data_IF_922215779827
#
_entry.id   IF_922215779827
#
_cell.length_a   1.000
_cell.length_b   1.000
_cell.length_c   1.000
_cell.angle_alpha   90.00
_cell.angle_beta   90.00
_cell.angle_gamma   90.00
#
_symmetry.space_group_name_H-M   'P 1'
#
loop_
_entity.id
_entity.type
_entity.pdbx_description
1 polymer ?
#
# COMPACT_ATOMS: atom_id res chain seq x y z
N UNK A 1 -26.49 23.79 -65.54
CA UNK A 1 -25.33 24.08 -64.26
C UNK A 1 -25.70 23.99 -62.76
N UNK A 2 -25.49 22.69 -61.94
CA UNK A 2 -25.71 21.99 -61.17
C UNK A 2 -24.22 20.50 -60.43
N UNK A 3 -23.06 22.04 -60.17
CA UNK A 3 -22.30 21.01 -59.22
C UNK A 3 -21.99 21.46 -58.09
N UNK A 4 -22.84 20.68 -57.27
CA UNK A 4 -22.86 21.24 -55.60
C UNK A 4 -23.60 20.18 -55.03
N UNK A 5 -23.39 18.70 -54.52
CA UNK A 5 -23.93 18.02 -53.65
C UNK A 5 -22.90 16.78 -53.34
N UNK A 6 -21.98 16.42 -54.02
CA UNK A 6 -21.03 15.14 -53.80
C UNK A 6 -20.20 15.48 -52.38
N UNK A 7 -19.71 16.90 -52.10
CA UNK A 7 -18.71 17.06 -51.42
C UNK A 7 -18.90 17.34 -49.85
N UNK A 8 -20.01 17.46 -49.32
CA UNK A 8 -20.96 17.30 -47.90
C UNK A 8 -20.68 15.94 -47.60
N UNK A 9 -21.14 14.90 -48.29
CA UNK A 9 -21.23 13.89 -47.29
C UNK A 9 -20.34 12.93 -46.92
N UNK A 10 -19.33 13.01 -47.88
CA UNK A 10 -17.84 12.25 -47.58
C UNK A 10 -17.23 13.05 -46.29
N UNK A 11 -17.59 14.50 -46.23
CA UNK A 11 -16.91 15.40 -45.15
C UNK A 11 -17.30 14.67 -43.33
N UNK A 12 -18.30 14.76 -43.44
CA UNK A 12 -19.41 14.32 -42.35
C UNK A 12 -19.32 12.95 -41.73
N UNK A 13 -19.29 12.12 -43.27
CA UNK A 13 -18.75 10.74 -42.82
C UNK A 13 -17.21 10.46 -42.32
N UNK A 14 -16.44 11.26 -42.47
CA UNK A 14 -14.88 10.98 -42.10
C UNK A 14 -15.17 11.24 -40.84
N UNK A 15 -15.04 12.83 -40.28
CA UNK A 15 -15.81 13.50 -39.22
C UNK A 15 -16.42 12.32 -38.35
N UNK A 16 -17.35 11.99 -38.52
CA UNK A 16 -18.38 10.68 -37.58
C UNK A 16 -17.15 9.70 -37.42
N UNK A 17 -16.59 9.45 -38.36
CA UNK A 17 -15.38 8.06 -38.46
C UNK A 17 -14.22 8.20 -37.59
N UNK A 18 -13.81 9.85 -37.33
CA UNK A 18 -12.83 9.99 -36.52
C UNK A 18 -12.94 10.66 -35.10
N UNK A 19 -14.33 10.92 -34.87
CA UNK A 19 -15.60 10.93 -33.49
C UNK A 19 -15.40 9.56 -32.89
N UNK A 20 -16.50 8.80 -33.87
CA UNK A 20 -16.11 7.29 -33.64
C UNK A 20 -14.97 5.88 -32.82
N UNK A 21 -13.67 7.09 -34.03
CA UNK A 21 -12.27 6.47 -33.23
C UNK A 21 -11.85 7.22 -32.15
N UNK A 22 -11.94 8.33 -31.43
CA UNK A 22 -11.71 8.86 -30.90
C UNK A 22 -12.46 8.61 -29.49
N UNK A 23 -13.89 8.67 -29.05
CA UNK A 23 -14.59 7.85 -28.60
C UNK A 23 -13.92 6.63 -28.21
N UNK A 24 -13.76 5.81 -28.90
CA UNK A 24 -13.22 4.30 -28.39
C UNK A 24 -11.99 4.15 -28.25
N UNK A 25 -10.71 5.14 -28.61
CA UNK A 25 -9.79 5.28 -27.63
C UNK A 25 -10.06 5.99 -26.72
N UNK A 26 -10.87 6.86 -26.38
CA UNK A 26 -11.21 7.31 -24.91
C UNK A 26 -11.66 6.40 -24.25
N UNK A 27 -12.24 5.81 -24.21
CA UNK A 27 -13.38 4.99 -23.55
C UNK A 27 -12.42 3.73 -23.07
N UNK A 28 -10.73 3.31 -24.25
CA UNK A 28 -10.36 2.05 -23.83
C UNK A 28 -9.16 3.10 -22.82
N UNK A 29 -8.92 4.12 -22.42
CA UNK A 29 -7.91 4.96 -22.08
C UNK A 29 -8.86 4.94 -20.74
N UNK A 30 -10.14 5.46 -20.54
CA UNK A 30 -10.53 5.39 -19.38
C UNK A 30 -10.71 4.11 -18.47
N UNK A 31 -11.07 2.48 -19.08
CA UNK A 31 -10.88 1.71 -18.85
C UNK A 31 -9.25 1.00 -18.51
N UNK A 32 -8.93 1.44 -18.98
CA UNK A 32 -7.23 1.35 -18.50
C UNK A 32 -6.89 2.16 -17.08
N UNK A 33 -7.32 3.07 -17.25
CA UNK A 33 -6.84 4.04 -16.30
C UNK A 33 -7.99 3.42 -14.53
N UNK A 34 -9.26 2.69 -15.14
CA UNK A 34 -10.04 2.08 -13.95
C UNK A 34 -9.46 1.18 -13.68
N UNK A 35 -8.85 0.41 -14.10
CA UNK A 35 -8.32 -1.26 -13.87
C UNK A 35 -6.85 -0.94 -13.16
N UNK A 36 -6.29 -0.06 -13.57
CA UNK A 36 -5.27 0.24 -12.60
C UNK A 36 -5.71 0.74 -11.58
N UNK A 37 -6.05 1.79 -11.58
CA UNK A 37 -6.61 2.37 -9.95
C UNK A 37 -7.43 2.04 -8.90
N UNK A 38 -8.51 0.33 -9.70
CA UNK A 38 -8.78 0.03 -9.19
C UNK A 38 -8.19 -1.07 -9.00
N UNK A 39 -7.27 -1.66 -9.69
CA UNK A 39 -6.58 -2.70 -9.18
C UNK A 39 -5.30 -2.63 -8.10
N UNK A 40 -5.08 -1.26 -7.85
CA UNK A 40 -3.74 -0.23 -7.10
C UNK A 40 -4.60 -0.11 -5.52
N UNK A 41 -5.98 -0.15 -5.97
CA UNK A 41 -7.23 0.45 -4.39
C UNK A 41 -7.31 -1.02 -3.93
N UNK A 42 -7.58 -2.43 -4.39
CA UNK A 42 -7.72 -3.62 -4.26
C UNK A 42 -7.07 -4.02 -3.75
N UNK A 43 -5.32 -4.34 -4.19
CA UNK A 43 -4.53 -4.80 -3.74
C UNK A 43 -4.23 -3.70 -2.47
N UNK A 44 -3.84 -2.69 -2.37
CA UNK A 44 -3.57 -1.77 -1.16
C UNK A 44 -4.59 -2.51 0.01
N UNK A 45 -6.27 -2.64 -0.23
CA UNK A 45 -7.09 -2.48 0.93
C UNK A 45 -6.76 -4.14 1.38
N UNK A 46 -6.91 -5.00 0.21
CA UNK A 46 -5.85 -6.33 0.65
C UNK A 46 -4.54 -6.47 1.67
N UNK A 47 -3.83 -5.85 1.09
CA UNK A 47 -2.32 -5.52 1.79
C UNK A 47 -2.76 -4.76 3.28
N UNK A 48 -3.77 -3.70 3.57
CA UNK A 48 -3.84 -3.50 4.88
C UNK A 48 -4.54 -4.53 5.31
N UNK A 49 -5.92 -5.17 5.14
CA UNK A 49 -6.09 -6.50 5.65
C UNK A 49 -4.99 -7.30 6.54
N UNK A 50 -4.21 -7.61 5.62
CA UNK A 50 -2.69 -8.90 6.16
C UNK A 50 -1.85 -8.01 6.90
N UNK A 51 -2.07 -6.56 7.28
CA UNK A 51 -1.13 -6.50 7.62
C UNK A 51 -1.21 -6.49 9.55
N UNK A 52 -0.21 -7.48 10.35
CA UNK A 52 -0.13 -7.55 11.81
C UNK A 52 0.90 -7.13 12.16
N UNK A 53 0.67 -6.86 13.66
CA UNK A 53 1.63 -6.13 14.85
C UNK A 53 2.40 -7.50 14.88
N UNK A 54 3.68 -7.10 14.37
CA UNK A 54 4.75 -8.39 14.74
C UNK A 54 6.24 -7.86 15.21
N UNK A 55 6.90 -8.42 16.21
CA UNK A 55 7.80 -8.04 16.95
C UNK A 55 9.28 -7.55 15.84
N UNK A 56 9.84 -6.68 16.21
CA UNK A 56 10.82 -6.23 15.25
C UNK A 56 12.25 -5.37 15.96
N UNK A 57 13.51 -6.11 15.82
CA UNK A 57 14.54 -5.22 16.59
C UNK A 57 15.37 -4.79 15.30
N UNK A 58 16.01 -3.46 15.54
CA UNK A 58 17.40 -3.56 15.00
C UNK A 58 18.26 -2.13 15.92
N UNK A 59 19.57 -2.58 15.63
CA UNK A 59 20.31 -1.63 16.26
C UNK A 59 20.18 -0.46 15.36
N UNK A 60 20.03 0.68 15.71
CA UNK A 60 20.37 2.02 15.07
C UNK A 60 22.16 2.02 14.88
N UNK A 61 22.89 2.30 13.75
CA UNK A 61 24.02 2.25 13.41
C UNK A 61 24.54 3.69 13.76
N UNK A 62 25.82 3.60 14.72
CA UNK A 62 26.02 4.52 15.65
C UNK A 62 25.36 5.74 16.85
N UNK A 63 24.39 4.79 17.55
CA UNK A 63 23.77 5.56 18.31
C UNK A 63 24.79 4.66 19.40
N UNK A 64 24.69 3.25 19.11
CA UNK A 64 25.17 2.49 20.18
C UNK A 64 23.87 1.61 21.16
N UNK A 65 22.67 1.78 20.46
CA UNK A 65 21.50 0.82 21.53
C UNK A 65 20.84 -0.01 20.13
N UNK A 66 20.01 -1.34 20.54
CA UNK A 66 19.13 -2.11 20.13
C UNK A 66 17.75 -1.62 20.44
N UNK A 67 17.17 -1.41 19.69
CA UNK A 67 16.01 -0.97 19.69
C UNK A 67 15.10 -1.69 19.64
N UNK A 68 13.87 -2.37 20.32
CA UNK A 68 13.04 -2.88 20.37
C UNK A 68 11.69 -2.75 20.38
N UNK A 69 10.60 -3.52 19.71
CA UNK A 69 9.76 -3.14 19.54
C UNK A 69 8.72 -3.94 18.57
N UNK A 70 7.31 -3.13 18.42
CA UNK A 70 6.17 -4.02 17.29
C UNK A 70 5.83 -3.02 16.36
N UNK A 71 6.18 -3.23 15.05
CA UNK A 71 5.70 -3.23 13.75
C UNK A 71 4.18 -3.23 12.75
N UNK A 72 3.67 -2.89 12.82
CA UNK A 72 2.19 -3.03 12.08
C UNK A 72 2.64 -2.93 10.33
N UNK A 73 3.25 -4.25 10.08
CA UNK A 73 4.08 -4.81 9.03
C UNK A 73 2.50 -5.51 7.60
N UNK A 74 2.61 -5.20 6.65
CA UNK A 74 1.91 -5.47 5.59
C UNK A 74 2.27 -6.52 5.01
N UNK A 75 1.53 -7.17 4.31
CA UNK A 75 2.36 -9.05 3.34
C UNK A 75 2.86 -8.54 2.02
N UNK A 76 3.41 -7.36 2.00
CA UNK A 76 4.27 -6.74 1.13
C UNK A 76 5.55 -5.86 2.17
N UNK A 77 5.62 -6.13 2.95
CA UNK A 77 7.05 -6.14 4.20
C UNK A 77 7.26 -4.56 4.42
N UNK A 78 6.00 -3.85 4.04
CA UNK A 78 5.98 -2.33 4.51
C UNK A 78 5.64 -2.20 5.96
N UNK A 79 6.29 -1.13 6.74
CA UNK A 79 5.96 -0.69 8.22
C UNK A 79 4.61 0.10 8.08
N UNK A 80 3.35 0.23 7.85
CA UNK A 80 2.72 1.25 8.13
C UNK A 80 2.59 2.18 9.74
N UNK A 81 3.24 1.46 10.75
CA UNK A 81 3.35 2.00 12.31
C UNK A 81 4.65 1.22 13.08
N UNK A 82 4.91 2.38 13.85
CA UNK A 82 5.75 1.09 15.01
C UNK A 82 5.54 2.07 16.12
N UNK A 83 5.78 0.87 17.18
CA UNK A 83 6.16 1.59 18.84
C UNK A 83 7.05 0.53 19.27
N UNK A 84 8.23 1.70 19.81
CA UNK A 84 8.85 1.00 21.07
C UNK A 84 8.16 0.57 22.18
N UNK A 85 8.99 -0.44 22.00
CA UNK A 85 9.04 -1.47 24.07
C UNK A 85 10.20 -0.43 24.63
N UNK A 86 11.06 -1.11 24.24
CA UNK A 86 13.01 -0.53 24.69
C UNK A 86 13.52 -0.14 23.76
N UNK A 87 14.92 0.72 24.60
CA UNK A 87 16.11 1.10 23.73
C UNK A 87 17.06 0.57 24.28
N UNK A 88 17.92 -0.69 24.18
CA UNK A 88 18.88 -0.67 25.23
C UNK A 88 19.86 -0.84 24.58
N UNK A 89 21.28 -0.12 25.88
CA UNK A 89 22.32 0.15 25.06
C UNK A 89 23.10 -1.72 24.77
N UNK A 90 23.66 -1.06 23.97
CA UNK A 90 24.49 -2.16 23.15
C UNK A 90 25.23 -3.00 24.20
N UNK A 91 26.24 -2.31 24.80
CA UNK A 91 27.20 -2.28 26.00
C UNK A 91 26.77 -2.48 27.27
N UNK A 92 25.41 -2.84 27.39
CA UNK A 92 24.47 -3.01 29.01
C UNK A 92 25.31 -3.87 29.41
N UNK A 93 25.85 -4.28 30.97
CA UNK A 93 25.82 -5.59 31.22
C UNK A 93 24.96 -7.07 31.46
N UNK A 94 23.45 -6.28 31.51
CA UNK A 94 22.49 -7.26 31.66
C UNK A 94 22.00 -7.31 29.81
N UNK A 95 22.32 -6.82 28.79
CA UNK A 95 21.82 -6.68 27.88
C UNK A 95 21.07 -7.98 27.31
N UNK A 96 21.05 -8.91 27.49
CA UNK A 96 20.48 -10.20 26.96
C UNK A 96 19.59 -10.32 27.86
N UNK A 97 19.52 -10.09 28.89
CA UNK A 97 18.31 -10.40 30.04
C UNK A 97 17.33 -9.51 29.41
N UNK A 98 17.55 -7.52 29.47
CA UNK A 98 17.03 -6.77 28.72
C UNK A 98 16.26 -7.20 27.84
N UNK A 99 16.94 -7.50 26.41
CA UNK A 99 16.52 -8.06 25.16
C UNK A 99 15.81 -9.13 25.78
N UNK A 100 15.37 -10.07 25.91
CA UNK A 100 14.51 -11.40 26.59
C UNK A 100 13.46 -10.70 26.87
N UNK A 101 13.25 -9.50 28.13
CA UNK A 101 12.31 -9.02 28.48
C UNK A 101 11.49 -8.43 27.69
N UNK A 102 11.91 -7.50 27.27
CA UNK A 102 11.57 -6.67 25.85
C UNK A 102 11.12 -7.10 24.78
N UNK A 103 11.77 -8.42 24.71
CA UNK A 103 10.78 -8.83 23.48
C UNK A 103 9.72 -9.84 24.07
N UNK A 104 9.78 -9.95 24.83
CA UNK A 104 8.41 -10.75 25.40
C UNK A 104 7.43 -9.61 25.32
N UNK A 105 7.72 -8.92 26.32
CA UNK A 105 6.83 -7.77 26.69
C UNK A 105 6.11 -7.16 24.78
N UNK A 106 6.96 -7.48 23.69
CA UNK A 106 6.78 -6.21 22.45
C UNK A 106 5.74 -7.71 22.04
N UNK A 107 6.00 -9.01 22.23
CA UNK A 107 5.49 -10.48 21.82
C UNK A 107 3.81 -10.52 22.47
N UNK A 108 3.81 -10.34 23.71
CA UNK A 108 2.42 -9.91 24.50
C UNK A 108 1.83 -8.57 23.69
N UNK A 109 2.35 -7.59 23.96
CA UNK A 109 1.53 -6.19 23.78
C UNK A 109 1.39 -6.86 21.76
N UNK A 110 1.85 -7.34 20.94
CA UNK A 110 1.44 -7.52 19.41
C UNK A 110 0.25 -8.63 19.24
N UNK A 111 0.24 -9.37 20.50
CA UNK A 111 -1.07 -10.24 20.73
C UNK A 111 -2.22 -9.38 20.67
N UNK A 112 -2.21 -8.78 22.01
CA UNK A 112 -3.30 -7.89 22.01
C UNK A 112 -3.48 -6.89 20.95
N UNK A 113 -2.69 -6.20 20.49
CA UNK A 113 -2.99 -5.35 19.73
C UNK A 113 -3.58 -6.05 18.22
N UNK A 114 -3.50 -7.01 17.92
CA UNK A 114 -3.84 -8.28 16.88
C UNK A 114 -5.08 -8.79 17.30
N UNK A 115 -5.81 -9.22 18.36
CA UNK A 115 -6.79 -9.60 19.02
C UNK A 115 -7.88 -8.65 19.46
N UNK A 116 -7.65 -6.91 19.60
CA UNK A 116 -8.40 -5.96 19.59
C UNK A 116 -8.78 -4.86 18.63
N UNK A 117 -8.31 -5.99 17.09
CA UNK A 117 -8.59 -5.32 15.84
C UNK A 117 -9.62 -5.23 15.59
N UNK A 118 -10.65 -4.46 15.42
CA UNK A 118 -11.74 -5.02 14.55
C UNK A 118 -11.43 -5.16 13.25
N UNK A 119 -12.33 -6.66 12.82
CA UNK A 119 -12.18 -6.37 10.84
C UNK A 119 -12.52 -5.63 10.50
N UNK A 120 -11.35 -4.60 9.60
CA UNK A 120 -11.74 -3.51 8.87
C UNK A 120 -12.47 -4.46 7.42
N UNK A 121 -13.93 -4.21 7.76
CA UNK A 121 -14.65 -5.41 6.59
C UNK A 121 -16.04 -4.70 6.80
N UNK A 122 -17.00 -4.00 6.43
CA UNK A 122 -17.89 -3.51 6.00
C UNK A 122 -17.98 -3.48 4.90
#
# INVERSE_FOLDING_TARGET
MQVGAATGNLGRVRIIAFLAGFIVVLTAVLLVTLAVTAGARRRRHASQMSARWAVRHYAIPGRGHTVVGVALTDADGRVHSEHVVARIPDDAQDWQRDFVAARQEAEERAFHLNIDRPPIGG
#
